data_IF_152201879127
#
_entry.id   IF_152201879127
#
_cell.length_a   1.000
_cell.length_b   1.000
_cell.length_c   1.000
_cell.angle_alpha   90.00
_cell.angle_beta   90.00
_cell.angle_gamma   90.00
#
_symmetry.space_group_name_H-M   'P 1'
#
loop_
_entity.id
_entity.type
_entity.pdbx_description
1 polymer ?
#
# COMPACT_ATOMS: atom_id res chain seq x y z
N UNK A 1 -13.76 -24.16 -9.06
CA UNK A 1 -14.04 -22.80 -7.82
C UNK A 1 -13.24 -21.66 -9.05
N UNK A 2 -14.36 -20.61 -9.07
CA UNK A 2 -13.62 -19.93 -10.35
C UNK A 2 -13.09 -18.99 -9.17
N UNK A 3 -11.74 -18.71 -9.38
CA UNK A 3 -10.81 -17.85 -9.13
C UNK A 3 -11.24 -16.25 -9.41
N UNK A 4 -12.22 -15.46 -9.06
CA UNK A 4 -12.54 -14.50 -9.42
C UNK A 4 -11.00 -13.12 -8.82
N UNK A 5 -10.72 -13.28 -10.11
CA UNK A 5 -9.32 -12.42 -10.13
C UNK A 5 -9.99 -10.64 -10.13
N UNK A 6 -9.63 -10.01 -8.95
CA UNK A 6 -9.88 -8.64 -8.90
C UNK A 6 -9.23 -7.76 -9.75
N UNK A 7 -9.82 -6.86 -10.73
CA UNK A 7 -9.18 -5.92 -11.52
C UNK A 7 -8.49 -5.22 -10.62
N UNK A 8 -6.88 -5.26 -10.21
CA UNK A 8 -6.47 -3.84 -9.32
C UNK A 8 -5.95 -2.97 -10.19
N UNK A 9 -5.92 -1.61 -10.33
CA UNK A 9 -4.67 -0.58 -10.88
C UNK A 9 -3.47 -1.24 -9.74
N UNK A 10 -2.06 -1.44 -11.07
CA UNK A 10 -1.44 -1.34 -10.19
C UNK A 10 0.03 -0.16 -10.70
N UNK A 11 0.08 0.42 -9.99
CA UNK A 11 1.33 1.69 -10.14
C UNK A 11 3.11 1.08 -9.82
N UNK A 12 3.26 0.53 -10.62
CA UNK A 12 4.96 -0.22 -9.52
C UNK A 12 5.83 0.66 -9.80
N UNK A 13 6.57 0.84 -8.50
CA UNK A 13 8.12 1.67 -8.17
C UNK A 13 8.96 1.62 -9.30
N UNK A 14 9.85 2.68 -9.41
CA UNK A 14 10.49 2.77 -10.72
C UNK A 14 12.13 2.63 -10.03
N UNK A 15 12.25 2.28 -8.60
CA UNK A 15 13.22 2.42 -7.50
C UNK A 15 12.85 1.10 -6.20
N UNK A 16 13.40 -0.24 -6.70
CA UNK A 16 13.35 -1.27 -5.63
C UNK A 16 14.39 -1.22 -4.37
N UNK A 17 13.46 -1.00 -3.15
CA UNK A 17 13.81 -1.08 -1.41
C UNK A 17 15.00 -2.39 -1.62
N UNK A 18 14.75 -3.24 -2.38
CA UNK A 18 15.47 -4.92 -2.37
C UNK A 18 17.00 -4.64 -1.95
N UNK A 19 17.57 -3.81 -2.67
CA UNK A 19 19.34 -3.60 -2.40
C UNK A 19 19.49 -2.67 -1.40
N UNK A 20 18.87 -2.07 -0.42
CA UNK A 20 18.97 -1.65 0.53
C UNK A 20 18.36 -2.68 1.92
N UNK A 21 18.00 -3.83 1.97
CA UNK A 21 18.11 -4.57 2.24
C UNK A 21 18.89 -5.30 3.31
N UNK A 22 19.39 -5.20 4.72
CA UNK A 22 20.04 -6.18 5.34
C UNK A 22 19.32 -7.08 5.93
N UNK A 23 19.74 -8.59 4.86
CA UNK A 23 18.94 -9.48 5.15
C UNK A 23 19.58 -10.32 6.29
N UNK A 24 20.28 -10.15 6.84
CA UNK A 24 21.00 -10.77 8.60
C UNK A 24 20.56 -9.52 9.55
N UNK A 25 19.57 -8.48 9.45
CA UNK A 25 19.43 -7.23 10.56
C UNK A 25 17.93 -6.90 10.21
N UNK A 26 17.11 -8.19 10.26
CA UNK A 26 15.51 -7.93 9.44
C UNK A 26 14.54 -7.55 11.02
N UNK A 27 14.56 -6.02 11.70
CA UNK A 27 13.81 -5.35 12.53
C UNK A 27 12.00 -5.65 12.38
N UNK A 28 11.51 -6.22 13.64
CA UNK A 28 10.23 -6.16 12.87
C UNK A 28 9.30 -4.70 13.09
N UNK A 29 9.11 -4.66 12.36
CA UNK A 29 7.76 -3.25 11.88
C UNK A 29 8.63 -2.12 11.43
N UNK A 30 9.93 -1.94 11.03
CA UNK A 30 10.73 -1.19 10.32
C UNK A 30 11.36 -1.62 9.05
N UNK A 31 11.03 -2.21 8.59
CA UNK A 31 11.35 -2.91 6.96
C UNK A 31 10.13 -3.01 6.26
N UNK A 32 9.70 -2.10 5.10
CA UNK A 32 8.87 -2.32 4.32
C UNK A 32 9.18 -2.65 2.98
N UNK A 33 8.22 -2.81 2.16
CA UNK A 33 7.68 -3.20 0.79
C UNK A 33 8.07 -2.18 0.15
N UNK A 34 8.05 -2.37 -1.60
CA UNK A 34 8.09 -0.95 -2.03
C UNK A 34 6.55 -0.72 -2.59
N UNK A 35 5.74 -1.57 -2.28
CA UNK A 35 4.41 -1.07 -2.35
C UNK A 35 3.27 -0.99 -1.26
N UNK A 36 2.02 -0.42 -0.92
CA UNK A 36 1.22 -0.81 -0.30
C UNK A 36 -0.01 -0.76 -1.42
N UNK A 37 -0.86 -1.33 -0.72
CA UNK A 37 -2.63 -1.35 -1.37
C UNK A 37 -3.66 -0.28 -0.55
N UNK A 38 -4.00 0.32 -1.50
CA UNK A 38 -5.12 1.57 -0.78
C UNK A 38 -6.42 1.19 -1.08
N UNK A 39 -7.50 1.38 -0.17
CA UNK A 39 -8.78 1.36 -0.79
C UNK A 39 -9.35 1.80 0.11
N UNK A 40 -10.46 3.09 -0.91
CA UNK A 40 -10.80 4.14 0.14
C UNK A 40 -12.38 3.62 0.28
N UNK A 41 -13.13 4.02 1.35
CA UNK A 41 -14.23 4.21 1.25
C UNK A 41 -14.70 5.69 2.15
N UNK A 42 -15.94 5.67 0.63
CA UNK A 42 -16.43 6.51 0.94
C UNK A 42 -17.93 6.38 0.39
N UNK A 43 -19.14 7.38 1.31
CA UNK A 43 -20.24 7.35 1.18
C UNK A 43 -20.92 6.07 1.32
N UNK A 44 -20.15 5.41 2.71
CA UNK A 44 -20.81 3.92 2.81
C UNK A 44 -20.45 2.84 1.72
N UNK A 45 -19.38 3.29 0.96
CA UNK A 45 -19.20 1.97 -0.56
C UNK A 45 -17.60 2.11 -0.30
N UNK A 46 -16.62 0.96 -0.56
CA UNK A 46 -15.56 0.88 -0.91
C UNK A 46 -15.46 1.14 -2.45
N UNK A 47 -14.28 1.67 -2.39
CA UNK A 47 -13.86 1.89 -4.35
C UNK A 47 -13.01 1.49 -4.42
N UNK A 48 -12.55 0.84 -6.08
CA UNK A 48 -11.43 0.41 -6.62
C UNK A 48 -10.40 0.70 -5.83
N UNK A 49 -9.89 -0.70 -5.22
CA UNK A 49 -8.43 -0.78 -4.74
C UNK A 49 -7.41 -0.62 -5.63
N UNK A 50 -5.97 -0.17 -5.02
CA UNK A 50 -5.08 0.13 -6.10
C UNK A 50 -3.70 -0.26 -5.28
N UNK A 51 -2.93 -0.84 -5.80
CA UNK A 51 -1.29 -0.76 -5.37
C UNK A 51 -0.41 0.05 -5.70
N UNK A 52 -0.24 1.21 -4.72
CA UNK A 52 0.76 2.16 -5.20
C UNK A 52 2.12 1.53 -4.64
N UNK A 53 3.03 2.66 -4.90
CA UNK A 53 4.93 2.68 -4.05
C UNK A 53 4.05 3.53 -2.61
N UNK A 54 4.89 2.56 -1.69
CA UNK A 54 4.95 2.85 -0.86
C UNK A 54 5.37 4.25 -0.21
N UNK A 55 4.59 5.02 0.71
CA UNK A 55 5.29 6.01 0.98
C UNK A 55 3.80 7.02 1.92
N UNK A 56 4.07 8.18 2.37
CA UNK A 56 3.47 8.96 3.40
C UNK A 56 2.03 8.85 2.85
N UNK A 57 1.05 8.78 3.74
CA UNK A 57 -0.40 8.80 3.22
C UNK A 57 -0.78 10.31 3.35
N UNK A 58 -1.77 11.06 2.33
CA UNK A 58 -1.95 12.68 3.07
C UNK A 58 -3.71 12.59 3.48
N UNK A 59 -3.86 12.96 4.52
CA UNK A 59 -5.06 13.38 4.75
C UNK A 59 -5.44 14.57 5.88
N UNK A 60 -6.75 14.68 5.37
CA UNK A 60 -7.28 16.26 6.01
C UNK A 60 -7.07 16.15 7.88
N UNK A 61 -6.74 16.73 7.99
CA UNK A 61 -6.41 17.17 9.77
C UNK A 61 -7.90 16.84 10.34
N UNK A 62 -8.61 17.07 9.39
CA UNK A 62 -9.96 16.84 10.42
C UNK A 62 -10.75 15.50 10.27
N UNK A 63 -9.53 14.18 9.80
CA UNK A 63 -10.03 13.37 9.99
C UNK A 63 -10.25 12.45 11.60
N UNK A 64 -11.14 11.92 11.57
CA UNK A 64 -11.41 11.43 12.90
C UNK A 64 -11.08 10.29 13.88
N UNK A 65 -9.76 9.94 12.81
CA UNK A 65 -8.81 9.04 13.39
C UNK A 65 -7.56 9.60 14.40
N UNK A 66 -6.77 10.77 13.90
CA UNK A 66 -5.90 11.48 14.86
C UNK A 66 -6.62 11.74 16.36
#
# INVERSE_FOLDING_TARGET
>A
MDVFTLDISIKKTGNSRLNELDKNNIEFGKVYSDHMLVADYVDGAWNKAEIIPYGNMSMSPATSFF
#
